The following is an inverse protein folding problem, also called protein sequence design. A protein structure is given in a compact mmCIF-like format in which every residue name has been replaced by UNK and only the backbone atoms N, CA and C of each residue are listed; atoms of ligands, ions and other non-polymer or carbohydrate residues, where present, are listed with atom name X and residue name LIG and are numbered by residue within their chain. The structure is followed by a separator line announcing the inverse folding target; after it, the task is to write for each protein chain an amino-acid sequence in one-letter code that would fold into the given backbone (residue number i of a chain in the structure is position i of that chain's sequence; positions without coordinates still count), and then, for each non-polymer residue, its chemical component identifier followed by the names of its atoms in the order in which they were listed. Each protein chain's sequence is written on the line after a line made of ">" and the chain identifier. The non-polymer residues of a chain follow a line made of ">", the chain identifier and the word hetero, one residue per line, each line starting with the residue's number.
data_IF_397373549390
#
_entry.id   IF_397373549390
#
_cell.length_a   1.000
_cell.length_b   1.000
_cell.length_c   1.000
_cell.angle_alpha   90.00
_cell.angle_beta   90.00
_cell.angle_gamma   90.00
#
_symmetry.space_group_name_H-M   'P 1'
#
loop_
_entity.id
_entity.type
_entity.pdbx_description
1 polymer ?
#
# COMPACT_ATOMS: atom_id res chain seq x y z
N UNK A 1 -11.44 -3.27 34.00
CA UNK A 1 -10.07 -2.21 33.09
C UNK A 1 -9.86 -3.46 32.24
N UNK A 2 -9.47 -4.75 32.38
CA UNK A 2 -8.97 -6.06 31.63
C UNK A 2 -10.00 -5.80 29.97
N UNK A 3 -11.14 -5.33 30.20
CA UNK A 3 -11.96 -5.43 28.86
C UNK A 3 -11.40 -4.49 27.56
N UNK A 4 -11.03 -3.17 28.69
CA UNK A 4 -10.22 -2.01 27.62
C UNK A 4 -8.99 -2.21 26.85
N UNK A 5 -8.55 -3.14 27.53
CA UNK A 5 -6.90 -3.84 27.44
C UNK A 5 -7.01 -4.82 26.33
N UNK A 6 -8.09 -5.56 26.24
CA UNK A 6 -8.44 -7.21 25.54
C UNK A 6 -8.82 -6.15 23.91
N UNK A 7 -9.77 -5.22 24.45
CA UNK A 7 -10.19 -4.13 23.41
C UNK A 7 -9.30 -3.61 22.27
N UNK A 8 -8.28 -3.14 22.89
CA UNK A 8 -7.20 -2.46 22.22
C UNK A 8 -6.52 -3.35 21.48
N UNK A 9 -5.88 -4.28 22.43
CA UNK A 9 -4.99 -5.62 21.91
C UNK A 9 -5.75 -6.35 20.54
N UNK A 10 -7.21 -6.15 20.43
CA UNK A 10 -8.02 -6.56 19.63
C UNK A 10 -7.64 -6.05 18.19
N UNK A 11 -7.80 -4.65 18.52
CA UNK A 11 -7.73 -3.48 17.56
C UNK A 11 -6.21 -3.42 16.61
N UNK A 12 -5.48 -3.79 17.58
CA UNK A 12 -4.13 -3.76 17.28
C UNK A 12 -3.61 -4.41 15.94
N UNK A 13 -3.97 -6.31 16.90
CA UNK A 13 -4.27 -7.20 15.73
C UNK A 13 -4.66 -7.00 14.50
N UNK A 14 -6.03 -6.41 14.35
CA UNK A 14 -7.07 -6.13 13.60
C UNK A 14 -6.04 -5.02 12.22
N UNK A 15 -6.02 -4.52 12.89
CA UNK A 15 -4.79 -3.22 12.24
C UNK A 15 -3.94 -3.91 11.65
N UNK A 16 -3.21 -5.00 12.27
CA UNK A 16 -1.86 -5.49 11.36
C UNK A 16 -2.07 -6.40 10.16
N UNK A 17 -3.42 -7.07 10.50
CA UNK A 17 -4.01 -7.96 9.21
C UNK A 17 -4.31 -7.31 8.29
N UNK A 18 -4.72 -6.02 8.63
CA UNK A 18 -5.78 -5.26 7.67
C UNK A 18 -4.46 -4.49 6.57
N UNK A 19 -3.22 -3.79 7.35
CA UNK A 19 -2.21 -3.47 6.86
C UNK A 19 -1.48 -4.54 5.65
N UNK A 20 -1.55 -5.53 6.43
CA UNK A 20 -0.68 -6.68 5.51
C UNK A 20 -1.36 -7.30 4.26
N UNK A 21 -3.13 -7.33 4.41
CA UNK A 21 -4.20 -7.07 3.15
C UNK A 21 -3.79 -6.21 2.25
N UNK A 22 -3.96 -5.38 3.05
CA UNK A 22 -3.87 -3.57 2.31
C UNK A 22 -2.31 -3.95 1.19
N UNK A 23 -1.50 -3.78 1.44
CA UNK A 23 -0.16 -3.87 1.12
C UNK A 23 0.06 -4.98 0.11
N UNK A 24 -0.20 -5.99 0.97
CA UNK A 24 -0.35 -7.34 -0.72
C UNK A 24 -1.18 -6.76 -2.02
N UNK A 25 -2.58 -5.97 -1.44
CA UNK A 25 -3.36 -5.99 -2.54
C UNK A 25 -2.86 -4.82 -3.37
N UNK A 26 -2.28 -3.79 -3.02
CA UNK A 26 -1.64 -2.44 -3.33
C UNK A 26 -0.50 -3.31 -4.31
N UNK A 27 0.19 -3.54 -4.04
CA UNK A 27 1.57 -4.30 -4.68
C UNK A 27 0.87 -4.90 -5.85
N UNK A 28 -0.38 -6.27 -5.70
CA UNK A 28 -0.47 -6.92 -6.66
C UNK A 28 -1.13 -5.84 -7.74
N UNK A 29 -2.33 -5.12 -7.44
CA UNK A 29 -3.12 -4.53 -8.23
C UNK A 29 -3.04 -3.32 -8.87
N UNK A 30 -2.21 -2.23 -7.83
CA UNK A 30 -1.70 -1.03 -8.45
C UNK A 30 -0.36 -0.77 -9.23
N UNK A 31 0.82 -1.65 -8.45
CA UNK A 31 2.17 -1.94 -8.98
C UNK A 31 2.54 -2.76 -9.55
N UNK A 32 1.63 -2.96 -10.91
CA UNK A 32 1.64 -3.57 -12.28
C UNK A 32 3.26 -3.44 -12.89
N UNK A 33 3.47 -2.68 -12.89
CA UNK A 33 4.70 -2.10 -13.58
C UNK A 33 6.34 -2.11 -12.71
N UNK A 34 6.05 -2.75 -11.58
CA UNK A 34 6.38 -2.90 -10.63
C UNK A 34 7.31 -4.20 -11.18
N UNK A 35 8.55 -4.95 -10.79
CA UNK A 35 9.35 -5.79 -10.94
C UNK A 35 8.94 -6.70 -10.32
N UNK A 36 8.74 -8.00 -10.73
CA UNK A 36 7.98 -9.16 -9.92
C UNK A 36 9.03 -9.53 -8.53
N UNK A 37 10.39 -9.42 -8.95
CA UNK A 37 11.56 -9.41 -7.66
C UNK A 37 11.49 -7.99 -6.45
N UNK A 38 10.89 -7.05 -6.75
CA UNK A 38 10.97 -5.88 -5.73
C UNK A 38 9.39 -6.26 -5.44
N UNK A 39 8.32 -6.75 -5.97
CA UNK A 39 7.28 -6.86 -5.30
C UNK A 39 7.24 -7.75 -4.40
N UNK A 40 7.83 -8.78 -4.37
CA UNK A 40 7.61 -10.60 -3.93
C UNK A 40 8.81 -9.66 -2.41
N UNK A 41 9.62 -8.90 -2.53
CA UNK A 41 10.03 -8.14 -1.52
C UNK A 41 9.66 -7.55 -0.42
N UNK A 42 8.86 -6.79 -1.01
CA UNK A 42 7.56 -6.22 -0.50
C UNK A 42 6.10 -6.72 0.39
N UNK A 43 6.18 -7.86 0.03
CA UNK A 43 5.10 -8.90 0.52
C UNK A 43 6.10 -9.50 1.61
N UNK A 44 7.20 -9.86 1.35
CA UNK A 44 7.96 -10.80 2.35
C UNK A 44 8.33 -9.95 3.54
N UNK A 45 8.81 -8.77 3.27
CA UNK A 45 8.79 -7.48 4.22
C UNK A 45 7.55 -6.87 4.64
N UNK A 46 6.34 -6.94 4.21
CA UNK A 46 5.10 -7.09 4.79
C UNK A 46 5.12 -8.40 5.92
N UNK A 47 5.15 -9.42 5.53
CA UNK A 47 4.75 -10.53 6.11
C UNK A 47 5.48 -10.65 6.97
N UNK A 48 7.11 -10.12 7.63
CA UNK A 48 7.81 -10.16 8.58
C UNK A 48 7.43 -9.19 9.51
N UNK A 49 7.03 -7.54 9.47
CA UNK A 49 6.90 -6.38 9.87
C UNK A 49 5.99 -5.96 9.90
N UNK A 50 4.51 -6.35 9.22
CA UNK A 50 3.14 -6.11 9.00
C UNK A 50 2.97 -5.38 8.68
N UNK A 51 1.81 -4.00 10.07
CA UNK A 51 1.80 -2.83 9.35
C UNK A 51 3.11 -1.75 9.27
N UNK A 52 4.12 -1.84 9.85
CA UNK A 52 5.27 -0.97 9.57
C UNK A 52 5.96 -1.09 8.02
N UNK A 53 5.98 -2.29 7.60
CA UNK A 53 6.00 -2.11 6.48
C UNK A 53 5.17 -1.83 5.41
N UNK A 54 3.86 -1.18 5.63
CA UNK A 54 3.13 -0.99 5.19
C UNK A 54 3.53 0.46 5.49
N UNK A 55 3.05 1.23 6.07
CA UNK A 55 3.86 2.64 6.11
C UNK A 55 5.21 2.72 5.18
N UNK A 56 6.25 2.43 5.51
CA UNK A 56 7.14 2.59 4.84
C UNK A 56 7.02 2.39 3.20
N UNK A 57 6.24 1.54 2.68
CA UNK A 57 5.81 1.17 1.63
C UNK A 57 5.02 2.15 1.31
N UNK A 58 4.02 2.70 1.88
CA UNK A 58 3.67 4.18 1.60
C UNK A 58 3.86 5.42 1.39
N UNK A 59 4.97 5.41 1.92
CA UNK A 59 6.21 6.52 1.74
C UNK A 59 7.02 6.22 0.93
N UNK A 60 7.86 5.15 0.71
CA UNK A 60 8.57 4.89 -0.44
C UNK A 60 8.10 4.66 -1.67
N UNK A 61 6.55 3.97 -1.84
CA UNK A 61 6.26 4.03 -3.13
C UNK A 61 5.56 5.57 -3.35
N UNK A 62 4.99 6.02 -2.63
CA UNK A 62 3.45 6.74 -2.92
C UNK A 62 4.08 8.12 -3.14
N UNK A 63 5.45 8.42 -1.77
CA UNK A 63 6.24 9.83 -2.48
C UNK A 63 6.99 9.35 -3.24
N UNK A 64 7.91 8.10 -3.38
CA UNK A 64 8.88 8.21 -4.37
C UNK A 64 8.54 8.58 -5.76
N UNK A 65 7.29 8.42 -6.28
CA UNK A 65 6.23 8.50 -7.51
C UNK A 65 7.23 7.64 -8.73
N UNK A 66 7.89 6.55 -8.08
CA UNK A 66 9.30 6.04 -8.58
C UNK A 66 8.73 4.75 -9.80
N UNK A 67 7.16 4.34 -9.86
CA UNK A 67 6.46 3.52 -10.23
C UNK A 67 5.15 4.56 -11.07
N UNK A 68 4.91 5.66 -10.63
CA UNK A 68 3.65 6.48 -10.67
C UNK A 68 4.32 7.40 -12.61
N UNK A 69 4.25 6.53 -13.15
CA UNK A 69 4.16 6.90 -14.28
C UNK A 69 2.93 6.96 -15.05
N UNK A 70 1.81 7.89 -15.17
CA UNK A 70 0.70 7.86 -15.89
C UNK A 70 -0.59 7.82 -15.09
N UNK A 71 -1.00 8.15 -13.98
CA UNK A 71 -2.25 8.32 -14.14
C UNK A 71 -3.13 10.14 -14.00
N UNK A 72 -1.94 11.23 -13.75
CA UNK A 72 -1.55 12.19 -14.18
C UNK A 72 -2.21 12.74 -15.76
N UNK A 73 -1.79 11.91 -17.33
CA UNK A 73 -2.05 12.55 -18.81
C UNK A 73 -3.71 11.65 -18.83
N UNK A 74 -4.43 11.31 -17.63
CA UNK A 74 -5.49 10.70 -18.41
C UNK A 74 -6.66 12.10 -18.09
N UNK A 75 -6.19 12.83 -16.52
CA UNK A 75 -6.98 13.92 -16.17
C UNK A 75 -6.72 15.33 -17.26
N UNK A 76 -5.37 15.44 -17.71
CA UNK A 76 -5.18 16.73 -18.56
C UNK A 76 -5.71 16.76 -19.94
N UNK A 77 -6.10 15.32 -20.75
CA UNK A 77 -6.69 14.89 -21.82
C UNK A 77 -7.98 15.00 -22.18
N UNK A 78 -8.63 14.71 -21.13
CA UNK A 78 -9.85 15.06 -21.26
C UNK A 78 -10.65 16.32 -20.76
N UNK A 79 -10.31 16.90 -20.24
CA UNK A 79 -10.17 18.67 -20.06
C UNK A 79 -9.49 19.87 -21.47
N UNK A 80 -9.41 18.74 -22.32
CA UNK A 80 -8.47 19.71 -23.42
C UNK A 80 -8.44 18.80 -24.65
N UNK A 81 -10.05 18.52 -25.22
CA UNK A 81 -10.60 18.43 -26.63
C UNK A 81 -11.74 17.77 -26.06
N UNK A 82 -13.35 18.71 -26.35
CA UNK A 82 -13.92 18.86 -27.78
C UNK A 82 -15.18 19.61 -27.65
N UNK A 83 -15.47 20.98 -27.59
CA UNK A 83 -15.30 21.98 -28.61
C UNK A 83 -14.90 23.24 -28.27
#
# INVERSE_FOLDING_TARGET
>A
MFDVVIGIWGVIWALNIAGFAWVTYDVVKNQKLMPESERLVWIFMAFLFGSLIALVYAISIKLSGKYEEVELEENENEEVKVW
#
